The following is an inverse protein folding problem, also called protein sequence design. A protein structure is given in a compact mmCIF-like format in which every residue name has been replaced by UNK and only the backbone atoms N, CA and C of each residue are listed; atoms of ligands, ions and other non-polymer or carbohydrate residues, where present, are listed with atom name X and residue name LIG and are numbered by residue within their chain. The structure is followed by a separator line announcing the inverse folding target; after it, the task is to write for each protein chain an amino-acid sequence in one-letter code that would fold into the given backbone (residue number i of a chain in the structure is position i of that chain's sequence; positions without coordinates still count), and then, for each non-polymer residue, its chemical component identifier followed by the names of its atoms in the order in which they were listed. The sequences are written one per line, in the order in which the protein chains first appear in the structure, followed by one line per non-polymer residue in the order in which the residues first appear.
data_IF_738280277649
#
_entry.id   IF_738280277649
#
_cell.length_a   1.000
_cell.length_b   1.000
_cell.length_c   1.000
_cell.angle_alpha   90.00
_cell.angle_beta   90.00
_cell.angle_gamma   90.00
#
_symmetry.space_group_name_H-M   'P 1'
#
loop_
_entity.id
_entity.type
_entity.pdbx_description
1 polymer ?
#
# COMPACT_ATOMS: atom_id res chain seq x y z
N UNK A 1 -11.90 -13.86 10.18
CA UNK A 1 -10.81 -12.99 9.81
C UNK A 1 -10.11 -12.22 10.87
N UNK A 2 -8.84 -12.10 10.46
CA UNK A 2 -7.80 -11.24 11.55
C UNK A 2 -8.37 -10.21 10.95
N UNK A 3 -7.69 -9.03 11.73
CA UNK A 3 -7.64 -7.78 10.94
C UNK A 3 -6.40 -6.96 10.53
N UNK A 4 -5.73 -7.89 10.67
CA UNK A 4 -3.92 -7.65 10.58
C UNK A 4 -3.93 -7.61 9.32
N UNK A 5 -4.40 -8.07 8.30
CA UNK A 5 -3.71 -7.65 6.90
C UNK A 5 -4.18 -5.97 6.66
N UNK A 6 -5.08 -5.50 6.99
CA UNK A 6 -6.02 -4.38 6.45
C UNK A 6 -5.17 -3.59 7.67
N UNK A 7 -4.84 -4.00 8.69
CA UNK A 7 -4.40 -3.00 9.59
C UNK A 7 -2.61 -2.61 9.46
N UNK A 8 -2.21 -3.75 8.70
CA UNK A 8 -0.56 -3.52 8.31
C UNK A 8 -0.87 -2.92 7.71
N UNK A 9 -1.76 -3.19 6.24
CA UNK A 9 -1.40 -2.03 5.06
C UNK A 9 -1.63 -1.30 5.04
N UNK A 10 -2.79 -0.42 6.41
CA UNK A 10 -3.14 1.00 6.35
C UNK A 10 -2.00 1.96 6.82
N UNK A 11 -1.01 1.13 7.49
CA UNK A 11 0.17 1.90 8.41
C UNK A 11 1.33 1.82 7.30
N UNK A 12 1.53 0.48 6.29
CA UNK A 12 2.61 0.44 5.35
C UNK A 12 2.18 1.96 4.54
N UNK A 13 0.72 1.56 3.80
CA UNK A 13 0.63 2.39 2.43
C UNK A 13 0.93 4.15 3.08
N UNK A 14 0.52 4.66 4.24
CA UNK A 14 0.60 5.70 5.11
C UNK A 14 2.31 6.30 5.08
N UNK A 15 2.76 5.13 5.48
CA UNK A 15 4.57 5.16 5.37
C UNK A 15 5.04 5.02 4.19
N UNK A 16 4.44 4.57 3.52
CA UNK A 16 5.50 4.34 1.63
C UNK A 16 4.67 5.10 0.76
N UNK A 17 3.52 5.41 1.26
CA UNK A 17 2.99 6.44 -0.22
C UNK A 17 2.58 7.33 0.14
N UNK A 18 2.20 8.04 1.30
CA UNK A 18 0.99 9.27 2.10
C UNK A 18 2.75 9.79 2.43
N UNK A 19 3.37 9.45 3.32
CA UNK A 19 4.63 10.00 4.11
C UNK A 19 6.06 9.65 3.03
N UNK A 20 6.00 8.78 2.80
CA UNK A 20 6.96 8.61 1.92
C UNK A 20 7.29 8.84 0.50
N UNK A 21 8.62 9.33 0.16
CA UNK A 21 9.27 9.98 -0.68
C UNK A 21 8.76 9.54 -2.13
N UNK A 22 7.36 8.87 -2.66
CA UNK A 22 7.31 8.89 -4.14
C UNK A 22 7.48 10.25 -4.86
N UNK A 23 7.93 11.20 -4.33
CA UNK A 23 7.99 11.89 -5.38
C UNK A 23 10.23 12.41 -5.35
N UNK A 24 10.90 11.46 -4.49
CA UNK A 24 12.04 11.50 -5.18
C UNK A 24 12.85 10.46 -6.11
N UNK A 25 11.92 9.41 -5.87
CA UNK A 25 12.17 8.25 -7.47
C UNK A 25 10.72 7.89 -7.73
N UNK A 26 10.50 7.27 -8.56
CA UNK A 26 8.81 7.39 -9.06
C UNK A 26 8.64 5.60 -8.75
N UNK A 27 8.09 5.11 -7.67
CA UNK A 27 8.33 3.68 -7.69
C UNK A 27 7.16 3.20 -8.14
N UNK A 28 7.08 2.28 -9.29
CA UNK A 28 6.10 1.99 -10.11
C UNK A 28 5.15 0.59 -9.03
N UNK A 29 3.46 1.10 -9.04
CA UNK A 29 2.42 0.05 -8.34
C UNK A 29 3.26 -1.41 -8.42
N UNK A 30 3.97 -2.09 -9.29
CA UNK A 30 4.64 -3.26 -8.92
C UNK A 30 5.12 -3.65 -8.37
N UNK A 31 6.68 -2.30 -8.03
CA UNK A 31 7.39 -2.50 -7.15
C UNK A 31 7.15 -2.45 -5.68
N UNK A 32 6.09 -1.68 -5.84
CA UNK A 32 5.31 -1.16 -4.56
C UNK A 32 4.75 -2.19 -3.72
N UNK A 33 3.74 -2.81 -5.00
CA UNK A 33 3.53 -4.09 -4.22
C UNK A 33 4.05 -5.56 -4.01
N UNK A 34 5.16 -5.62 -4.45
CA UNK A 34 6.45 -6.05 -4.40
C UNK A 34 6.95 -5.91 -2.80
N UNK A 35 7.18 -4.53 -2.64
CA UNK A 35 7.77 -3.87 -1.42
C UNK A 35 6.72 -4.02 -0.08
N UNK A 36 5.52 -4.03 -0.59
CA UNK A 36 4.28 -4.61 0.26
C UNK A 36 4.75 -6.06 0.39
N UNK A 37 4.62 -6.94 0.24
CA UNK A 37 4.77 -8.34 0.43
C UNK A 37 5.76 -8.78 1.04
N UNK A 38 6.99 -8.19 0.65
CA UNK A 38 8.50 -8.54 1.83
C UNK A 38 8.18 -8.17 2.63
N UNK A 39 7.78 -6.81 3.28
CA UNK A 39 7.53 -6.23 4.19
C UNK A 39 6.48 -6.93 5.50
N UNK A 40 5.73 -7.28 4.51
CA UNK A 40 4.48 -7.96 5.65
C UNK A 40 5.04 -9.21 5.76
N UNK A 41 5.44 -10.37 5.20
CA UNK A 41 6.31 -11.00 5.45
C UNK A 41 7.69 -11.02 6.26
N UNK A 42 8.05 -10.25 6.74
CA UNK A 42 8.84 -9.89 7.65
C UNK A 42 7.90 -9.50 9.23
N UNK A 43 7.10 -9.24 8.71
CA UNK A 43 6.38 -8.82 10.60
C UNK A 43 5.52 -10.00 10.58
N UNK A 44 6.02 -11.37 10.07
CA UNK A 44 4.60 -12.51 9.37
C UNK A 44 3.36 -12.42 9.55
N UNK A 45 3.24 -11.29 8.84
CA UNK A 45 2.00 -10.95 7.79
C UNK A 45 2.16 -11.86 6.45
N UNK A 46 0.87 -12.53 6.05
CA UNK A 46 1.00 -13.37 4.75
C UNK A 46 0.52 -12.45 4.01
N UNK A 47 1.09 -12.58 2.47
CA UNK A 47 0.15 -12.17 1.30
C UNK A 47 -1.52 -12.15 1.35
N UNK A 48 -1.50 -13.93 1.55
CA UNK A 48 -3.22 -14.15 1.03
C UNK A 48 -4.18 -13.16 2.48
N UNK A 49 -3.66 -12.96 4.01
CA UNK A 49 -4.30 -12.63 5.04
C UNK A 49 -4.41 -10.72 4.37
N UNK A 50 -3.66 -10.24 3.52
CA UNK A 50 -4.05 -8.91 3.21
C UNK A 50 -4.82 -9.12 1.68
N UNK A 51 -4.80 -9.62 1.01
CA UNK A 51 -5.56 -9.88 -0.19
C UNK A 51 -7.11 -11.04 0.26
N UNK A 52 -7.06 -11.07 1.32
CA UNK A 52 -8.30 -11.45 1.86
C UNK A 52 -9.43 -10.49 2.33
N UNK A 53 -8.49 -9.61 3.01
CA UNK A 53 -9.11 -8.28 3.63
C UNK A 53 -9.52 -7.32 2.86
N UNK A 54 -8.52 -6.82 1.69
CA UNK A 54 -8.28 -5.88 1.22
C UNK A 54 -8.72 -5.83 -0.76
N UNK A 55 -8.99 -7.08 -0.71
CA UNK A 55 -8.80 -7.33 -2.10
C UNK A 55 -7.21 -7.50 -3.19
N UNK A 56 -7.51 -6.96 -4.25
CA UNK A 56 -6.11 -6.74 -4.70
C UNK A 56 -5.21 -5.58 -4.07
N UNK A 57 -4.30 -6.36 -3.94
CA UNK A 57 -3.22 -4.88 -3.04
C UNK A 57 -2.54 -4.02 -4.15
N UNK A 58 -2.49 -4.28 -5.48
CA UNK A 58 -2.27 -3.54 -6.57
C UNK A 58 -3.26 -2.29 -6.85
N UNK A 59 -4.53 -2.91 -6.69
CA UNK A 59 -5.24 -1.73 -7.13
C UNK A 59 -5.68 -1.07 -5.71
N UNK A 60 -5.45 -1.63 -4.80
CA UNK A 60 -5.78 -0.49 -3.33
C UNK A 60 -4.08 0.09 -3.69
N UNK A 61 -3.16 0.06 -3.79
CA UNK A 61 -1.98 1.17 -3.75
C UNK A 61 -2.20 1.80 -5.08
N UNK A 62 -2.36 1.49 -6.03
CA UNK A 62 -2.97 1.97 -7.14
C UNK A 62 -4.11 3.36 -6.53
N UNK A 63 -4.94 2.91 -6.16
CA UNK A 63 -5.64 3.66 -6.04
C UNK A 63 -6.06 5.02 -4.62
N UNK A 64 -5.11 4.63 -4.07
CA UNK A 64 -4.28 5.36 -3.18
C UNK A 64 -3.35 6.39 -3.51
N UNK A 65 -2.67 6.22 -4.43
CA UNK A 65 -1.52 6.95 -5.51
C UNK A 65 -2.93 7.68 -6.18
N UNK A 66 -3.56 7.74 -6.71
CA UNK A 66 -4.72 8.14 -7.62
C UNK A 66 -5.73 9.26 -6.67
N UNK A 67 -5.65 8.64 -5.47
CA UNK A 67 -6.17 9.30 -4.73
C UNK A 67 -5.59 10.99 -3.90
N UNK A 68 -4.35 10.39 -4.15
CA UNK A 68 -3.16 11.51 -3.64
C UNK A 68 -3.30 12.83 -4.60
N UNK A 69 -3.27 12.18 -6.01
CA UNK A 69 -2.97 13.21 -6.81
C UNK A 69 -4.06 14.26 -7.21
N UNK A 70 -5.48 13.55 -6.96
CA UNK A 70 -6.43 13.84 -6.46
C UNK A 70 -6.97 14.99 -5.76
N UNK A 71 -6.38 14.87 -4.35
CA UNK A 71 -6.58 15.75 -3.17
C UNK A 71 -5.51 16.95 -3.37
N UNK A 72 -4.94 16.65 -4.23
CA UNK A 72 -3.65 18.17 -4.47
C UNK A 72 -4.38 19.31 -5.93
N UNK A 73 -5.81 18.64 -6.00
CA UNK A 73 -6.42 19.28 -7.13
C UNK A 73 -7.63 19.97 -6.86
N UNK A 74 -7.67 20.65 -5.83
CA UNK A 74 -8.61 21.56 -5.31
C UNK A 74 -8.30 22.88 -5.42
N UNK A 75 -8.28 23.18 -6.60
CA UNK A 75 -8.65 24.79 -7.25
C UNK A 75 -9.77 25.50 -6.68
#
# INVERSE_FOLDING_TARGET
MSERGAEFFGEWITDNVMRGSVGADIISVAELTTKLFADAKAVGVSEHEIEEEIGSAYDAILAAIVGLENSGKSD
#
